data_IF_250856580804
#
_entry.id   IF_250856580804
#
_cell.length_a   1.000
_cell.length_b   1.000
_cell.length_c   1.000
_cell.angle_alpha   90.00
_cell.angle_beta   90.00
_cell.angle_gamma   90.00
#
_symmetry.space_group_name_H-M   'P 1'
#
loop_
_entity.id
_entity.type
_entity.pdbx_description
1 polymer ?
#
# COMPACT_ATOMS: atom_id res chain seq x y z
N UNK A 1 13.56 -4.39 -2.96
CA UNK A 1 12.82 -5.43 -4.02
C UNK A 1 12.39 -6.69 -2.50
N UNK A 2 13.35 -7.07 -1.74
CA UNK A 2 13.43 -8.01 -0.72
C UNK A 2 12.73 -7.46 -0.16
N UNK A 3 12.91 -6.18 0.62
CA UNK A 3 12.04 -5.49 1.42
C UNK A 3 10.77 -5.67 1.40
N UNK A 4 10.44 -4.80 -0.08
CA UNK A 4 8.95 -4.96 -0.66
C UNK A 4 7.87 -5.86 0.04
N UNK A 5 8.27 -7.19 -0.88
CA UNK A 5 7.93 -8.60 -0.42
C UNK A 5 7.51 -8.79 1.20
N UNK A 6 8.81 -8.50 1.63
CA UNK A 6 9.47 -8.86 2.84
C UNK A 6 8.73 -8.26 4.38
N UNK A 7 7.91 -7.08 4.12
CA UNK A 7 6.99 -6.66 4.82
C UNK A 7 5.62 -6.38 4.66
N UNK A 8 5.93 -5.69 3.30
CA UNK A 8 3.96 -5.11 2.84
C UNK A 8 3.73 -6.37 3.09
N UNK A 9 3.78 -7.37 2.12
CA UNK A 9 2.61 -8.39 2.40
C UNK A 9 2.45 -9.18 3.43
N UNK A 10 3.04 -9.70 4.23
CA UNK A 10 2.93 -9.72 5.99
C UNK A 10 2.24 -8.54 6.53
N UNK A 11 2.11 -7.76 6.09
CA UNK A 11 1.47 -6.42 6.89
C UNK A 11 0.26 -6.36 6.93
N UNK A 12 -0.03 -6.38 4.80
CA UNK A 12 -1.50 -6.53 4.52
C UNK A 12 -2.00 -7.65 5.25
N UNK A 13 -1.39 -8.96 5.07
CA UNK A 13 -2.13 -10.36 5.59
C UNK A 13 -2.05 -10.73 6.72
N UNK A 14 -1.54 -9.21 7.80
CA UNK A 14 -2.09 -9.57 9.23
C UNK A 14 -3.05 -8.80 9.43
N UNK A 15 -2.96 -7.10 9.01
CA UNK A 15 -4.46 -6.39 8.76
C UNK A 15 -5.73 -7.36 8.59
N UNK A 16 -5.66 -8.00 7.64
CA UNK A 16 -6.87 -8.86 7.06
C UNK A 16 -7.00 -9.91 8.33
N UNK A 17 -5.95 -10.87 8.64
CA UNK A 17 -6.26 -11.66 9.78
C UNK A 17 -6.82 -11.39 10.52
N UNK A 18 -6.16 -10.31 11.52
CA UNK A 18 -6.85 -9.27 12.72
C UNK A 18 -8.63 -8.57 11.99
N UNK A 19 -8.80 -8.40 10.80
CA UNK A 19 -10.24 -7.73 10.23
C UNK A 19 -11.00 -8.82 10.45
N UNK A 20 -10.33 -9.99 9.84
CA UNK A 20 -11.37 -11.17 9.82
C UNK A 20 -11.27 -11.84 11.06
N UNK A 21 -10.73 -11.66 11.87
CA UNK A 21 -10.56 -12.52 13.11
C UNK A 21 -11.42 -11.70 14.33
N UNK A 22 -11.25 -10.22 14.48
CA UNK A 22 -12.29 -9.46 15.37
C UNK A 22 -13.54 -8.75 15.36
N UNK A 23 -13.55 -8.90 13.78
CA UNK A 23 -14.72 -8.02 12.93
C UNK A 23 -15.56 -9.53 12.40
N UNK A 24 -15.59 -10.02 12.52
CA UNK A 24 -16.61 -10.96 12.18
C UNK A 24 -17.10 -10.79 10.50
N UNK A 25 -16.71 -10.74 10.14
CA UNK A 25 -17.23 -10.16 8.52
C UNK A 25 -17.83 -11.05 7.93
N UNK A 26 -19.39 -10.76 6.97
CA UNK A 26 -20.07 -11.30 6.21
C UNK A 26 -19.61 -12.78 5.57
N UNK A 27 -20.10 -13.70 5.28
CA UNK A 27 -19.20 -14.95 5.23
C UNK A 27 -18.43 -14.62 3.51
N UNK A 28 -19.82 -13.90 2.66
CA UNK A 28 -19.00 -13.76 1.39
C UNK A 28 -18.05 -12.67 1.29
N UNK A 29 -17.98 -12.30 2.29
CA UNK A 29 -17.35 -10.70 2.20
C UNK A 29 -15.41 -11.27 2.62
N UNK A 30 -15.34 -12.36 3.78
CA UNK A 30 -14.36 -12.78 3.86
C UNK A 30 -13.60 -13.88 3.11
N UNK A 31 -14.72 -14.68 2.05
CA UNK A 31 -13.97 -15.71 1.51
C UNK A 31 -13.54 -14.64 0.23
N UNK A 32 -14.06 -13.43 -0.04
CA UNK A 32 -13.98 -12.97 -1.27
C UNK A 32 -12.42 -12.34 -1.09
N UNK A 33 -12.04 -11.27 -0.28
CA UNK A 33 -11.07 -10.93 0.69
C UNK A 33 -9.81 -12.12 0.64
N UNK A 34 -9.91 -13.36 1.30
CA UNK A 34 -8.97 -14.02 1.52
C UNK A 34 -8.52 -14.56 0.26
N UNK A 35 -10.02 -14.74 -0.77
CA UNK A 35 -9.40 -15.25 -2.34
C UNK A 35 -8.43 -14.31 -2.78
N UNK A 36 -8.58 -12.87 -2.44
CA UNK A 36 -7.58 -11.68 -3.25
C UNK A 36 -6.97 -11.55 -2.52
N UNK A 37 -6.19 -11.99 -1.06
CA UNK A 37 -5.10 -11.81 0.12
C UNK A 37 -4.34 -12.67 -0.73
N UNK A 38 -5.03 -14.24 -1.01
CA UNK A 38 -4.17 -15.25 -1.26
C UNK A 38 -3.84 -15.04 -2.79
N UNK A 39 -4.66 -14.34 -3.92
CA UNK A 39 -3.82 -14.27 -5.17
C UNK A 39 -2.74 -13.14 -5.10
N UNK A 40 -2.89 -12.20 -3.97
CA UNK A 40 -1.74 -11.12 -4.07
C UNK A 40 -0.98 -11.81 -3.68
N UNK A 41 -0.50 -12.23 -2.91
CA UNK A 41 0.68 -13.42 -1.97
C UNK A 41 1.27 -13.56 -3.23
N UNK A 42 0.41 -14.66 -3.94
CA UNK A 42 0.92 -15.67 -4.88
C UNK A 42 1.34 -14.99 -6.43
N UNK A 43 1.00 -13.73 -6.80
CA UNK A 43 1.64 -12.84 -7.67
C UNK A 43 2.46 -11.74 -7.19
N UNK A 44 2.85 -11.80 -5.86
CA UNK A 44 4.13 -11.20 -5.42
C UNK A 44 5.15 -12.09 -5.62
N UNK A 45 5.04 -13.40 -4.75
CA UNK A 45 5.49 -14.06 -5.09
C UNK A 45 6.00 -14.41 -6.13
N UNK A 46 5.36 -15.00 -6.60
CA UNK A 46 5.57 -15.68 -8.57
C UNK A 46 6.51 -14.60 -9.45
N UNK A 47 6.53 -12.49 -8.92
CA UNK A 47 7.11 -11.94 -9.38
C UNK A 47 8.49 -12.03 -8.99
N UNK A 48 8.76 -11.85 -7.60
CA UNK A 48 9.78 -12.22 -6.86
C UNK A 48 10.46 -13.34 -7.43
N UNK A 49 9.90 -14.08 -7.16
CA UNK A 49 10.81 -15.49 -7.93
C UNK A 49 11.52 -15.08 -9.48
N UNK A 50 10.52 -14.73 -9.91
CA UNK A 50 11.37 -14.48 -11.96
C UNK A 50 11.82 -13.05 -12.30
N UNK A 51 11.82 -12.17 -10.65
CA UNK A 51 12.62 -11.18 -11.10
C UNK A 51 14.25 -11.45 -11.82
N UNK A 52 14.90 -11.99 -10.86
CA UNK A 52 16.30 -12.09 -11.47
C UNK A 52 16.08 -12.74 -13.24
N UNK A 53 15.31 -13.64 -13.22
CA UNK A 53 15.14 -13.85 -15.07
C UNK A 53 15.26 -12.60 -16.23
N UNK A 54 14.44 -11.43 -15.59
CA UNK A 54 14.32 -10.25 -16.06
C UNK A 54 14.95 -9.09 -15.38
N UNK A 55 16.32 -8.95 -15.23
CA UNK A 55 17.03 -7.80 -14.71
C UNK A 55 16.71 -6.70 -15.59
N UNK A 56 16.77 -6.94 -16.41
CA UNK A 56 16.79 -5.90 -17.74
C UNK A 56 15.44 -5.21 -17.25
N UNK A 57 14.27 -5.91 -17.06
CA UNK A 57 13.12 -5.64 -16.98
C UNK A 57 12.73 -4.74 -15.07
N UNK A 58 13.79 -5.34 -14.35
CA UNK A 58 13.32 -5.38 -12.74
C UNK A 58 13.15 -4.18 -12.17
N UNK A 59 13.08 -2.74 -13.33
CA UNK A 59 12.71 -1.50 -12.79
C UNK A 59 11.27 -0.95 -13.07
N UNK A 60 10.66 -1.58 -13.75
CA UNK A 60 9.40 -1.25 -14.69
C UNK A 60 8.64 -2.83 -13.53
N UNK A 61 9.14 -4.20 -13.51
CA UNK A 61 8.26 -5.12 -13.02
C UNK A 61 8.05 -4.36 -11.14
N UNK A 62 9.15 -3.52 -10.68
CA UNK A 62 8.74 -2.96 -9.53
C UNK A 62 8.09 -1.89 -9.86
N UNK A 63 7.41 -1.23 -10.32
CA UNK A 63 6.65 -0.03 -10.28
C UNK A 63 5.04 -0.79 -10.30
N UNK A 64 4.98 -1.83 -11.35
CA UNK A 64 4.28 -2.85 -12.22
C UNK A 64 3.56 -3.35 -10.35
N UNK A 65 4.69 -3.88 -9.54
CA UNK A 65 4.09 -4.46 -8.63
C UNK A 65 3.57 -3.64 -7.63
N UNK A 66 3.93 -2.08 -7.53
CA UNK A 66 3.48 -1.13 -6.74
C UNK A 66 2.07 -0.60 -6.97
N UNK A 67 1.80 -0.62 -8.10
CA UNK A 67 0.88 -0.49 -9.08
C UNK A 67 -0.39 -1.99 -9.01
N UNK A 68 0.02 -3.19 -8.79
CA UNK A 68 -0.91 -4.21 -8.85
C UNK A 68 -1.42 -4.15 -7.33
N UNK A 69 -0.67 -4.18 -6.03
CA UNK A 69 -0.83 -3.58 -5.03
C UNK A 69 -1.97 -3.05 -4.63
N UNK A 70 -1.36 -1.73 -4.88
CA UNK A 70 -2.61 -0.36 -5.11
C UNK A 70 -3.42 -1.19 -5.31
N UNK A 71 -4.20 -1.94 -6.50
CA UNK A 71 -5.50 -2.10 -7.04
C UNK A 71 -5.65 -3.27 -6.03
N UNK A 72 -5.14 -4.00 -5.54
CA UNK A 72 -5.23 -5.41 -5.08
C UNK A 72 -6.01 -4.47 -3.42
N UNK A 73 -5.51 -3.32 -2.74
CA UNK A 73 -5.89 -2.83 -1.89
C UNK A 73 -7.44 -2.01 -1.93
N UNK A 74 -7.41 -1.30 -3.25
CA UNK A 74 -8.66 -0.87 -3.63
C UNK A 74 -10.19 -1.71 -3.16
N UNK A 75 -10.20 -3.08 -4.02
CA UNK A 75 -11.53 -3.80 -3.65
C UNK A 75 -11.38 -4.15 -1.86
N UNK A 76 -10.16 -4.76 -1.50
CA UNK A 76 -10.12 -5.11 -0.39
C UNK A 76 -10.41 -4.04 0.99
N UNK A 77 -10.03 -2.48 0.72
CA UNK A 77 -10.63 -1.56 1.53
C UNK A 77 -12.14 -1.46 0.98
N UNK A 78 -12.47 -1.66 -0.01
CA UNK A 78 -14.02 -1.40 -0.33
C UNK A 78 -15.20 -2.25 0.29
N UNK A 79 -14.49 -3.89 0.85
CA UNK A 79 -15.44 -5.02 1.52
C UNK A 79 -15.13 -5.06 2.78
N UNK A 80 -13.83 -4.15 3.54
CA UNK A 80 -13.21 -4.59 4.82
C UNK A 80 -14.06 -3.35 5.63
N UNK A 81 -13.75 -2.28 4.60
CA UNK A 81 -13.64 -0.41 5.52
C UNK A 81 -14.89 -0.57 7.07
N UNK A 82 -15.89 -1.31 6.67
CA UNK A 82 -16.72 -0.94 7.44
C UNK A 82 -16.70 -2.08 8.49
N UNK A 83 -15.63 -3.16 8.61
CA UNK A 83 -15.29 -3.84 9.78
C UNK A 83 -13.96 -3.38 10.36
N UNK A 84 -13.49 -2.97 9.88
CA UNK A 84 -12.43 -2.63 10.53
C UNK A 84 -11.60 -1.66 10.22
N UNK A 85 -11.30 -0.54 11.12
CA UNK A 85 -10.90 0.85 10.83
C UNK A 85 -9.54 1.25 10.60
N UNK A 86 -8.34 0.57 11.04
CA UNK A 86 -7.17 0.75 10.04
C UNK A 86 -7.04 0.12 8.91
N UNK A 87 -8.52 -0.40 7.89
CA UNK A 87 -7.82 -0.47 6.62
C UNK A 87 -6.84 0.37 5.85
N UNK A 88 -7.33 1.87 5.73
CA UNK A 88 -6.81 2.69 5.28
C UNK A 88 -5.33 2.59 5.21
N UNK A 89 -4.47 2.06 6.42
CA UNK A 89 -3.24 1.64 6.20
C UNK A 89 -2.52 1.36 4.69
N UNK A 90 -3.67 0.08 3.98
CA UNK A 90 -3.69 -0.42 3.02
C UNK A 90 -2.96 0.66 1.91
N UNK A 91 -3.58 1.69 2.03
CA UNK A 91 -3.21 2.78 0.65
C UNK A 91 -2.02 3.59 0.86
N UNK A 92 -1.48 3.00 2.20
CA UNK A 92 -0.08 3.80 2.27
C UNK A 92 1.19 2.91 1.91
N UNK A 93 1.03 1.48 1.19
CA UNK A 93 1.91 0.69 1.81
C UNK A 93 2.35 0.86 -0.34
N UNK A 94 1.82 1.15 -1.08
CA UNK A 94 1.93 1.57 -2.64
C UNK A 94 3.12 2.98 -2.83
N UNK A 95 2.09 3.92 -2.11
CA UNK A 95 3.24 5.25 -1.96
C UNK A 95 4.40 4.98 -0.88
N UNK A 96 4.99 4.00 -0.23
CA UNK A 96 6.11 4.23 0.64
C UNK A 96 6.68 3.20 0.16
N UNK A 97 6.14 2.41 -0.86
CA UNK A 97 6.66 1.58 -1.42
C UNK A 97 7.63 2.16 -2.85
N UNK A 98 7.07 3.60 -3.46
CA UNK A 98 7.44 3.86 -4.41
C UNK A 98 8.29 4.97 -3.82
N UNK A 99 8.65 5.22 -2.67
CA UNK A 99 9.04 5.87 -2.22
C UNK A 99 10.60 5.61 -1.89
N UNK A 100 10.79 4.36 -2.04
CA UNK A 100 11.64 3.60 -1.65
C UNK A 100 12.64 3.11 -3.06
N UNK A 101 11.79 3.46 -4.39
CA UNK A 101 12.28 2.59 -5.68
C UNK A 101 12.61 3.96 -6.42
N UNK A 102 11.62 4.67 -6.09
CA UNK A 102 10.89 5.94 -7.16
C UNK A 102 11.69 7.73 -6.64
N UNK A 103 11.25 7.97 -7.69
CA UNK A 103 11.98 9.73 -7.88
C UNK A 103 10.72 10.30 -6.78
N UNK A 104 11.05 11.58 -6.56
CA UNK A 104 10.51 12.21 -5.33
C UNK A 104 9.12 12.33 -6.02
N UNK A 105 8.97 13.24 -7.61
CA UNK A 105 7.72 13.30 -8.61
C UNK A 105 6.97 12.30 -8.45
N UNK A 106 7.38 10.80 -8.37
CA UNK A 106 6.67 9.98 -8.96
C UNK A 106 6.10 9.29 -7.26
N UNK A 107 6.80 9.05 -6.13
CA UNK A 107 6.64 9.15 -4.75
C UNK A 107 5.54 10.19 -4.97
N UNK A 108 5.11 11.07 -4.76
CA UNK A 108 3.96 12.11 -4.84
C UNK A 108 3.24 12.14 -5.17
N UNK A 109 2.98 11.51 -6.91
CA UNK A 109 2.07 11.10 -7.58
C UNK A 109 1.28 10.04 -6.99
N UNK A 110 2.24 8.81 -6.85
CA UNK A 110 1.65 7.73 -6.37
C UNK A 110 0.99 7.64 -4.64
N UNK A 111 1.08 8.98 -4.32
CA UNK A 111 0.87 9.25 -2.92
C UNK A 111 -0.54 9.58 -3.03
N UNK A 112 -0.54 10.93 -3.85
CA UNK A 112 -1.49 11.44 -4.28
C UNK A 112 -3.22 10.86 -4.94
N UNK A 113 -2.36 9.89 -6.00
CA UNK A 113 -3.66 8.83 -6.27
C UNK A 113 -4.08 7.95 -5.09
N UNK A 114 -3.34 7.42 -4.12
CA UNK A 114 -3.45 6.62 -3.60
C UNK A 114 -4.66 7.47 -1.97
N UNK A 115 -4.10 8.88 -1.66
CA UNK A 115 -4.96 9.71 -0.99
C UNK A 115 -6.46 9.90 -1.56
N UNK A 116 -6.58 10.15 -3.30
CA UNK A 116 -7.69 10.63 -3.64
C UNK A 116 -8.22 8.82 -3.94
N UNK A 117 -7.85 7.96 -4.37
CA UNK A 117 -8.61 6.84 -3.82
C UNK A 117 -9.22 6.19 -2.99
N UNK A 118 -8.70 6.66 -2.01
CA UNK A 118 -9.00 6.35 -0.33
C UNK A 118 -10.10 7.69 -0.23
N UNK A 119 -10.25 8.86 -0.32
CA UNK A 119 -11.05 9.55 -0.07
C UNK A 119 -12.25 9.04 -0.99
N UNK A 120 -12.17 9.05 -2.47
CA UNK A 120 -13.10 8.57 -3.27
C UNK A 120 -13.96 7.14 -2.63
N UNK A 121 -13.42 6.18 -1.84
CA UNK A 121 -13.93 5.20 -1.41
C UNK A 121 -14.52 5.58 -0.61
N UNK A 122 -13.84 6.27 0.21
CA UNK A 122 -14.74 6.72 1.77
C UNK A 122 -16.37 7.42 1.35
N UNK A 123 -16.19 8.71 0.59
CA UNK A 123 -17.21 9.40 -0.04
C UNK A 123 -18.15 8.28 -0.88
N UNK A 124 -18.00 7.40 -1.33
CA UNK A 124 -18.82 6.56 -2.08
C UNK A 124 -19.42 5.60 -1.01
N UNK A 125 -18.59 4.89 0.08
CA UNK A 125 -19.61 4.59 1.10
C UNK A 125 -20.12 5.10 2.35
N UNK A 126 -19.96 6.23 2.53
CA UNK A 126 -20.49 7.09 3.83
C UNK A 126 -20.56 8.75 3.60
N UNK A 127 -21.72 9.85 3.39
CA UNK A 127 -21.73 10.71 3.51
C UNK A 127 -19.99 11.62 4.62
N UNK A 128 -19.57 12.31 3.91
CA UNK A 128 -18.53 12.86 4.52
C UNK A 128 -18.35 14.18 5.44
N UNK A 129 -19.29 13.82 6.32
CA UNK A 129 -19.72 15.66 7.31
C UNK A 129 -18.87 15.54 8.82
N UNK A 130 -18.73 16.43 9.24
CA UNK A 130 -17.90 16.66 10.38
C UNK A 130 -17.23 16.27 11.18
N UNK A 131 -17.02 15.35 11.63
CA UNK A 131 -15.62 14.37 12.32
C UNK A 131 -15.25 13.29 11.22
N UNK A 132 -16.05 12.84 10.50
CA UNK A 132 -15.63 12.17 9.47
C UNK A 132 -15.30 12.25 8.12
N UNK A 133 -15.38 13.54 8.38
CA UNK A 133 -14.99 14.30 7.04
C UNK A 133 -13.34 14.71 7.44
N UNK A 134 -13.34 15.22 8.45
CA UNK A 134 -11.75 15.63 9.61
C UNK A 134 -10.88 14.46 9.23
N UNK A 135 -11.36 12.97 9.45
CA UNK A 135 -10.62 11.86 9.97
C UNK A 135 -10.12 11.40 8.30
N UNK A 136 -11.52 11.68 7.33
CA UNK A 136 -10.54 11.03 5.99
C UNK A 136 -9.95 12.12 5.07
N UNK A 137 -9.56 13.14 5.62
CA UNK A 137 -8.90 14.46 5.65
C UNK A 137 -7.71 14.03 6.49
N UNK A 138 -7.28 13.37 7.36
CA UNK A 138 -6.26 13.08 8.29
C UNK A 138 -5.72 12.31 8.03
N UNK A 139 -5.94 10.93 6.86
CA UNK A 139 -6.01 9.98 6.98
C UNK A 139 -4.66 10.28 5.49
N UNK A 140 -5.61 11.05 4.52
CA UNK A 140 -4.97 11.19 3.26
C UNK A 140 -3.98 12.13 3.31
N UNK A 141 -4.07 13.14 4.05
CA UNK A 141 -2.88 13.90 4.37
C UNK A 141 -1.75 13.31 4.59
N UNK A 142 -1.97 12.26 5.53
CA UNK A 142 -1.10 11.59 6.14
C UNK A 142 -0.08 10.39 4.90
N UNK A 143 -0.92 10.00 4.52
CA UNK A 143 -0.31 9.07 3.07
C UNK A 143 0.83 9.97 2.25
N UNK A 144 0.21 11.40 2.34
CA UNK A 144 1.07 12.18 1.40
C UNK A 144 2.56 12.27 1.80
N UNK A 145 1.88 12.83 3.33
CA UNK A 145 3.37 13.77 4.02
C UNK A 145 4.46 11.83 4.67
N UNK A 146 3.71 10.96 4.95
CA UNK A 146 4.26 9.62 5.16
C UNK A 146 5.09 9.43 4.27
N UNK A 147 4.46 9.04 3.05
CA UNK A 147 5.60 8.87 1.72
C UNK A 147 6.63 9.63 1.57
N UNK A 148 6.35 10.95 1.60
CA UNK A 148 7.15 12.29 1.68
C UNK A 148 8.31 11.90 2.34
N UNK A 149 8.12 11.56 3.62
CA UNK A 149 9.34 11.76 4.96
C UNK A 149 10.19 10.36 4.60
N UNK A 150 9.31 9.24 4.27
CA UNK A 150 10.07 7.96 4.16
C UNK A 150 11.33 8.04 2.68
N UNK A 151 10.79 8.58 1.53
CA UNK A 151 11.78 9.63 0.46
C UNK A 151 12.43 9.88 0.89
N UNK A 152 12.71 11.01 2.28
CA UNK A 152 13.79 11.91 2.75
C UNK A 152 14.54 11.04 3.15
N UNK A 153 13.78 9.90 3.83
CA UNK A 153 14.83 9.25 5.04
C UNK A 153 15.57 7.69 4.11
N UNK A 154 15.45 7.18 2.75
CA UNK A 154 15.60 6.74 1.81
C UNK A 154 16.94 7.39 1.03
N UNK A 155 16.83 8.66 0.93
CA UNK A 155 17.59 9.41 -0.03
C UNK A 155 18.57 9.87 1.25
N UNK A 156 18.72 10.27 2.24
CA UNK A 156 19.49 10.31 3.21
C UNK A 156 20.38 9.43 3.80
N UNK A 157 20.05 7.97 4.22
CA UNK A 157 20.30 6.91 4.02
C UNK A 157 21.48 6.71 3.10
N UNK A 158 21.01 6.46 1.88
CA UNK A 158 22.19 6.73 0.41
C UNK A 158 23.30 7.52 0.47
N UNK A 159 23.33 9.05 0.88
CA UNK A 159 23.75 9.60 0.70
C UNK A 159 24.95 9.57 2.10
N UNK A 160 24.49 9.16 3.87
CA UNK A 160 25.64 9.04 4.36
C UNK A 160 26.09 7.81 3.78
N UNK A 161 25.48 6.12 3.39
CA UNK A 161 26.30 5.67 2.86
C UNK A 161 27.28 5.80 2.08
N UNK A 162 27.45 6.99 0.88
CA UNK A 162 28.37 6.95 -0.08
C UNK A 162 29.20 8.21 0.52
N UNK A 163 28.92 8.60 1.56
CA UNK A 163 29.72 9.48 2.51
C UNK A 163 30.75 8.58 3.01
N UNK A 164 30.78 7.27 3.81
CA UNK A 164 31.44 6.49 4.57
C UNK A 164 32.29 5.66 3.59
N UNK A 165 32.55 5.91 2.16
CA UNK A 165 33.00 5.23 1.09
C UNK A 165 34.10 6.23 1.08
N UNK A 166 34.09 7.22 0.78
CA UNK A 166 35.15 8.40 0.52
C UNK A 166 36.07 8.94 1.46
#
# INVERSE_FOLDING_TARGET
MQMLNRYFTPFALALILTAVYFSEPEPRATKIALAILVADVLLNWWIGRNQYRWAAWATRLRQLQVWLNFIWAVPLFYLLYPYWAPMWLLFVMAPTAAALTTNRLETSLCAGVSALAMLALYWARQPLEGVALGMALSHAVFIVIFSLFVHGLAQTALRMRDHNLT
#
